data_IF_174841874796
#
_entry.id   IF_174841874796
#
_cell.length_a   1.000
_cell.length_b   1.000
_cell.length_c   1.000
_cell.angle_alpha   90.00
_cell.angle_beta   90.00
_cell.angle_gamma   90.00
#
_symmetry.space_group_name_H-M   'P 1'
#
loop_
_entity.id
_entity.type
_entity.pdbx_description
1 polymer ?
#
# COMPACT_ATOMS: atom_id res chain seq x y z
N UNK A 1 24.70 41.28 -5.42
CA UNK A 1 24.35 42.28 -5.38
C UNK A 1 25.03 43.23 -4.59
N UNK A 2 23.91 43.17 -3.42
CA UNK A 2 24.12 43.43 -1.98
C UNK A 2 25.28 43.39 -1.53
N UNK A 3 25.88 42.33 -1.29
CA UNK A 3 27.47 42.04 -0.98
C UNK A 3 28.05 42.83 -1.38
N UNK A 4 28.78 43.18 -2.63
CA UNK A 4 29.94 43.99 -3.54
C UNK A 4 29.36 45.26 -3.18
N UNK A 5 27.94 45.87 -2.89
CA UNK A 5 27.59 47.33 -2.33
C UNK A 5 28.23 47.62 -0.90
N UNK A 6 27.81 46.59 -0.34
CA UNK A 6 27.78 46.89 1.41
C UNK A 6 29.13 47.01 1.85
N UNK A 7 30.25 45.82 0.82
CA UNK A 7 31.71 45.95 1.21
C UNK A 7 31.74 47.11 0.31
N UNK A 8 31.54 47.56 -0.32
CA UNK A 8 31.94 48.75 -1.19
C UNK A 8 32.18 50.28 -0.19
N UNK A 9 30.82 49.93 0.10
CA UNK A 9 30.54 51.39 1.58
C UNK A 9 31.15 51.07 2.59
N UNK A 10 31.28 49.76 3.28
CA UNK A 10 32.26 49.68 4.53
C UNK A 10 33.89 49.94 4.28
N UNK A 11 34.09 49.17 2.60
CA UNK A 11 35.99 50.00 2.89
C UNK A 11 36.35 51.67 2.02
N UNK A 12 35.13 51.89 1.67
CA UNK A 12 35.32 53.75 1.60
C UNK A 12 34.89 54.17 2.91
N UNK A 13 33.68 53.77 3.63
CA UNK A 13 33.64 54.44 5.17
C UNK A 13 35.25 54.25 6.24
N UNK A 14 35.78 53.17 5.94
CA UNK A 14 37.58 52.59 6.40
C UNK A 14 38.13 53.23 6.00
N UNK A 15 38.04 53.66 4.70
CA UNK A 15 39.22 54.93 3.84
C UNK A 15 39.08 56.29 4.70
N UNK A 16 37.66 56.99 4.41
CA UNK A 16 37.01 58.01 4.96
C UNK A 16 37.71 58.12 6.53
N UNK A 17 37.61 56.61 7.68
CA UNK A 17 38.10 57.04 8.75
C UNK A 17 39.76 57.35 8.98
N UNK A 18 40.25 56.47 7.88
CA UNK A 18 42.21 56.69 8.38
C UNK A 18 42.53 57.94 7.35
N UNK A 19 41.63 58.23 6.44
CA UNK A 19 42.51 59.12 5.61
C UNK A 19 41.93 60.81 5.73
N UNK A 20 40.67 60.30 6.75
CA UNK A 20 40.36 62.19 7.12
C UNK A 20 38.96 62.49 5.39
N UNK A 21 38.89 64.03 5.61
CA UNK A 21 37.78 64.23 4.74
C UNK A 21 38.18 64.29 3.05
N UNK A 22 39.59 63.90 2.99
CA UNK A 22 39.99 64.19 1.36
C UNK A 22 39.75 62.80 0.53
N UNK A 23 38.87 62.15 1.03
CA UNK A 23 38.33 60.97 0.15
C UNK A 23 36.76 61.54 -0.44
N UNK A 24 37.39 61.21 -2.02
CA UNK A 24 35.97 61.12 -3.40
C UNK A 24 34.90 59.99 -2.72
N UNK A 25 34.04 60.56 -2.61
CA UNK A 25 33.22 59.63 -2.50
C UNK A 25 33.05 58.75 -4.38
N UNK A 26 32.82 57.18 -4.09
CA UNK A 26 32.77 56.63 -5.19
C UNK A 26 31.31 57.51 -6.22
N UNK A 27 31.86 57.36 -7.77
CA UNK A 27 30.18 57.50 -8.24
C UNK A 27 29.62 56.33 -7.95
N UNK A 28 29.68 55.12 -7.82
CA UNK A 28 28.91 54.20 -8.09
C UNK A 28 27.87 54.19 -6.27
N UNK A 29 28.33 54.44 -5.54
CA UNK A 29 27.40 54.66 -4.03
C UNK A 29 26.52 56.16 -4.11
N UNK A 30 27.50 57.13 -4.78
CA UNK A 30 26.05 58.36 -4.87
C UNK A 30 24.94 57.65 -5.81
N UNK A 31 24.90 57.37 -7.02
CA UNK A 31 23.93 56.71 -8.02
C UNK A 31 22.83 55.98 -7.28
N UNK A 32 22.64 55.61 -6.06
CA UNK A 32 22.21 54.62 -5.78
C UNK A 32 20.92 55.45 -4.62
N UNK A 33 19.51 54.80 -5.18
CA UNK A 33 18.63 55.40 -4.56
C UNK A 33 18.42 54.63 -3.01
N UNK A 34 18.93 53.80 -2.98
CA UNK A 34 19.27 52.91 -1.49
C UNK A 34 19.47 53.74 -0.67
N UNK A 35 19.65 53.34 0.92
CA UNK A 35 20.46 53.64 2.02
C UNK A 35 21.49 53.98 2.18
N UNK A 36 22.42 53.05 1.19
CA UNK A 36 23.89 53.54 1.11
C UNK A 36 24.08 54.39 0.29
N UNK A 37 23.31 54.98 -0.61
CA UNK A 37 23.56 55.99 -1.73
C UNK A 37 22.90 56.95 -0.79
N UNK A 38 21.79 57.07 -0.39
CA UNK A 38 21.68 58.15 0.65
C UNK A 38 22.29 58.52 2.11
N UNK A 39 22.74 57.85 2.67
CA UNK A 39 24.26 57.73 3.40
C UNK A 39 25.35 58.81 2.69
N UNK A 40 25.91 58.00 1.48
CA UNK A 40 27.12 58.95 0.89
C UNK A 40 26.74 60.16 0.33
N UNK A 41 25.44 60.18 -0.21
CA UNK A 41 24.98 61.54 -0.69
C UNK A 41 25.02 62.62 0.78
N UNK A 42 24.80 62.37 1.97
CA UNK A 42 24.97 62.87 3.05
C UNK A 42 26.10 63.00 3.51
N UNK A 43 27.02 62.05 3.46
CA UNK A 43 28.77 62.53 4.00
C UNK A 43 29.46 63.24 3.24
N UNK A 44 28.67 63.30 1.60
CA UNK A 44 29.06 64.21 0.43
C UNK A 44 29.08 65.44 1.13
N UNK A 45 27.71 65.94 1.08
CA UNK A 45 27.64 67.41 1.73
C UNK A 45 28.40 68.11 2.86
N UNK A 46 28.62 66.99 4.23
CA UNK A 46 29.36 67.25 5.18
C UNK A 46 30.91 67.97 4.20
N UNK A 47 31.28 66.30 3.72
CA UNK A 47 32.75 67.26 2.84
C UNK A 47 32.78 68.32 2.36
N UNK A 48 32.06 68.73 1.61
CA UNK A 48 31.71 69.94 0.42
C UNK A 48 31.88 71.00 1.66
N UNK A 49 30.90 71.05 2.71
CA UNK A 49 30.79 72.29 3.03
C UNK A 49 31.89 72.10 3.85
N UNK A 50 32.54 71.03 4.56
CA UNK A 50 33.96 71.16 5.38
C UNK A 50 35.13 71.40 4.56
N UNK A 51 35.49 71.81 3.27
CA UNK A 51 36.57 72.27 2.30
C UNK A 51 36.21 73.37 2.06
N UNK A 52 35.00 73.54 2.05
CA UNK A 52 34.73 75.42 1.28
C UNK A 52 35.21 76.35 2.63
N UNK A 53 35.40 76.11 4.03
CA UNK A 53 36.33 76.80 5.41
C UNK A 53 37.23 76.65 4.67
N UNK A 54 38.23 76.39 3.52
CA UNK A 54 39.82 76.58 3.33
C UNK A 54 39.62 77.80 2.70
N UNK A 55 38.49 78.56 2.16
CA UNK A 55 38.55 79.30 0.93
C UNK A 55 37.78 80.42 1.30
N UNK A 56 36.90 80.77 2.23
CA UNK A 56 36.48 81.85 3.05
C UNK A 56 36.29 81.57 4.65
N UNK A 57 37.50 82.31 5.46
CA UNK A 57 37.54 82.64 6.54
C UNK A 57 36.10 83.84 7.04
N UNK A 58 35.16 83.11 7.89
CA UNK A 58 34.27 83.89 8.75
C UNK A 58 32.80 83.92 8.49
N UNK A 59 32.32 82.72 9.91
CA UNK A 59 30.58 83.02 9.92
C UNK A 59 30.06 82.10 10.90
N UNK A 60 29.26 82.26 11.70
CA UNK A 60 28.42 81.17 12.49
C UNK A 60 27.67 80.60 11.57
N UNK A 61 27.03 80.60 10.48
CA UNK A 61 26.48 80.28 9.97
C UNK A 61 26.55 79.08 8.77
N UNK A 62 28.00 78.78 8.59
CA UNK A 62 28.66 77.70 8.16
C UNK A 62 28.73 76.44 9.34
N UNK A 63 28.22 77.08 10.61
CA UNK A 63 28.57 75.84 11.50
C UNK A 63 27.54 75.84 11.74
N UNK A 64 26.37 76.49 11.49
CA UNK A 64 24.74 76.23 11.23
C UNK A 64 24.51 75.34 10.57
N UNK A 65 24.89 74.98 9.38
CA UNK A 65 24.84 74.36 8.40
C UNK A 65 25.39 72.52 8.46
N UNK A 66 26.85 72.81 8.65
CA UNK A 66 27.51 71.45 9.00
C UNK A 66 26.65 70.75 10.12
N UNK A 67 25.79 71.53 11.30
CA UNK A 67 25.51 70.82 12.17
C UNK A 67 23.90 70.15 11.95
N UNK A 68 23.32 71.25 10.87
CA UNK A 68 22.43 70.52 10.28
C UNK A 68 22.06 68.92 9.55
N UNK A 69 23.43 69.49 8.58
CA UNK A 69 24.41 67.86 7.99
C UNK A 69 24.22 66.88 8.70
N UNK A 70 24.62 67.31 9.45
CA UNK A 70 25.55 66.21 10.66
C UNK A 70 24.16 65.72 11.45
N UNK A 71 22.88 66.39 11.66
CA UNK A 71 21.75 66.00 12.02
C UNK A 71 20.96 65.17 10.84
N UNK A 72 21.06 65.48 10.12
CA UNK A 72 20.60 64.78 8.47
C UNK A 72 21.46 63.49 8.54
N UNK A 73 22.49 63.66 8.44
CA UNK A 73 23.23 62.13 8.70
C UNK A 73 23.07 61.68 9.69
N UNK A 74 22.90 61.71 11.00
CA UNK A 74 22.27 60.71 12.42
C UNK A 74 21.55 60.53 12.14
N UNK A 75 20.26 61.06 11.64
CA UNK A 75 19.46 60.27 11.02
C UNK A 75 19.00 59.66 10.01
N UNK A 76 19.98 59.34 9.02
CA UNK A 76 20.42 58.40 8.06
C UNK A 76 21.05 57.19 8.74
N UNK A 77 21.67 57.36 9.53
CA UNK A 77 22.59 56.69 10.50
C UNK A 77 21.40 55.19 11.02
N UNK A 78 20.62 56.16 11.92
CA UNK A 78 19.79 55.48 12.57
C UNK A 78 18.85 54.72 12.07
N UNK A 79 18.62 55.03 10.58
CA UNK A 79 17.34 54.48 9.92
C UNK A 79 18.12 53.23 9.38
N UNK A 80 19.48 53.73 8.77
CA UNK A 80 19.83 52.49 7.75
C UNK A 80 20.46 51.16 8.93
N UNK A 81 20.59 51.90 10.65
CA UNK A 81 20.86 50.94 11.55
C UNK A 81 19.52 49.52 12.06
N UNK A 82 18.38 50.32 11.81
CA UNK A 82 17.34 49.76 12.22
C UNK A 82 16.81 48.85 10.77
N UNK A 83 17.32 49.10 9.92
CA UNK A 83 16.91 48.31 8.39
C UNK A 83 17.57 47.23 8.42
N UNK A 84 19.44 47.37 9.10
CA UNK A 84 20.20 45.92 9.20
C UNK A 84 19.48 44.89 10.80
N UNK A 85 19.47 45.51 11.84
CA UNK A 85 18.83 44.99 12.68
C UNK A 85 17.15 44.24 12.03
N UNK A 86 16.80 44.79 11.65
CA UNK A 86 15.26 43.70 10.71
C UNK A 86 15.82 42.90 9.55
N UNK A 87 17.14 43.37 8.74
CA UNK A 87 17.59 42.53 8.19
C UNK A 87 18.70 40.90 9.01
N UNK A 88 19.10 41.47 9.82
CA UNK A 88 19.66 40.36 10.36
C UNK A 88 18.75 39.83 11.59
N UNK A 89 17.52 40.25 11.89
CA UNK A 89 15.83 39.63 12.43
C UNK A 89 15.72 38.30 11.57
N UNK A 90 15.76 38.67 10.03
CA UNK A 90 14.95 37.82 9.23
C UNK A 90 15.98 36.68 8.60
N UNK A 91 17.46 37.36 8.74
CA UNK A 91 18.68 35.90 8.22
C UNK A 91 18.66 35.03 9.34
N UNK A 92 18.47 35.60 10.98
CA UNK A 92 18.13 34.66 12.44
C UNK A 92 16.90 33.49 11.68
N UNK A 93 16.02 34.38 11.18
CA UNK A 93 14.37 33.54 11.22
C UNK A 93 14.38 32.76 9.85
N UNK A 94 15.19 33.14 8.99
CA UNK A 94 15.55 32.40 7.71
C UNK A 94 16.79 31.30 8.25
N UNK A 95 17.73 30.65 9.15
CA UNK A 95 18.62 30.30 9.52
C UNK A 95 17.66 29.25 10.10
N UNK A 96 16.92 29.62 11.36
CA UNK A 96 15.97 28.42 12.06
C UNK A 96 14.63 28.23 11.29
N UNK A 97 14.32 28.59 10.58
CA UNK A 97 13.53 27.71 9.43
C UNK A 97 13.81 26.92 8.41
N UNK A 98 15.53 27.13 7.92
CA UNK A 98 16.48 25.88 7.39
C UNK A 98 16.71 24.88 8.67
N UNK A 99 16.80 25.03 9.77
CA UNK A 99 17.19 24.12 10.34
C UNK A 99 15.91 23.07 10.71
N UNK A 100 14.67 23.58 10.93
CA UNK A 100 13.45 22.89 10.45
C UNK A 100 12.84 21.95 9.57
N UNK A 101 13.33 22.61 8.56
CA UNK A 101 13.64 21.87 7.04
C UNK A 101 14.66 20.78 7.07
N UNK A 102 15.67 20.84 7.19
CA UNK A 102 16.37 19.94 7.40
C UNK A 102 16.26 19.01 8.20
N UNK A 103 15.98 19.42 9.34
CA UNK A 103 15.68 18.22 10.35
C UNK A 103 14.08 17.35 9.74
N UNK A 104 13.14 18.28 8.68
CA UNK A 104 12.07 17.24 8.04
C UNK A 104 12.40 16.29 7.45
N UNK A 105 13.50 16.76 6.20
CA UNK A 105 14.05 16.32 5.31
C UNK A 105 14.84 14.80 5.94
N UNK A 106 15.45 14.98 7.09
CA UNK A 106 15.97 13.64 7.31
C UNK A 106 15.06 12.56 8.06
N UNK A 107 13.85 13.14 8.37
CA UNK A 107 12.61 12.36 8.84
C UNK A 107 12.12 11.58 7.62
N UNK A 108 12.06 12.48 6.84
CA UNK A 108 11.75 12.43 4.97
C UNK A 108 12.53 10.84 5.19
N UNK A 109 14.01 10.88 5.15
CA UNK A 109 15.05 9.70 4.86
C UNK A 109 14.60 8.55 5.19
N UNK A 110 14.29 8.85 6.75
CA UNK A 110 13.67 7.45 7.83
C UNK A 110 12.56 6.67 7.37
N UNK A 111 11.43 7.40 7.02
CA UNK A 111 10.34 7.24 6.07
C UNK A 111 10.43 6.64 5.08
N UNK A 112 11.17 6.80 4.11
CA UNK A 112 11.73 6.05 2.30
C UNK A 112 12.54 5.05 3.07
N UNK A 113 13.27 5.00 4.38
CA UNK A 113 14.10 3.63 4.70
C UNK A 113 12.98 2.87 4.95
N UNK A 114 12.08 3.10 5.99
CA UNK A 114 10.96 1.97 6.44
C UNK A 114 10.24 1.70 4.98
N UNK A 115 9.82 2.49 3.86
CA UNK A 115 9.52 2.52 3.17
C UNK A 115 10.09 0.82 2.19
N UNK A 116 11.22 0.97 1.76
CA UNK A 116 11.87 0.30 0.95
C UNK A 116 12.11 -0.95 2.07
N UNK A 117 12.65 -0.96 3.36
CA UNK A 117 12.45 -2.18 3.96
C UNK A 117 10.95 -2.84 4.18
N UNK A 118 9.66 -2.33 3.50
CA UNK A 118 8.10 -2.92 3.29
C UNK A 118 8.38 -3.35 1.73
N UNK A 119 8.74 -2.70 0.99
CA UNK A 119 8.81 -3.51 -0.34
C UNK A 119 9.77 -4.25 -0.32
N UNK A 120 10.83 -4.52 0.20
CA UNK A 120 11.65 -5.77 0.08
C UNK A 120 11.16 -6.90 1.17
N UNK A 121 9.91 -6.62 1.95
CA UNK A 121 9.25 -7.43 2.19
C UNK A 121 8.42 -8.15 1.66
N UNK A 122 7.57 -7.30 0.96
CA UNK A 122 6.15 -7.32 -0.24
C UNK A 122 6.92 -8.25 -0.83
N UNK A 123 8.22 -8.07 -1.52
CA UNK A 123 8.66 -9.22 -2.97
C UNK A 123 8.94 -10.15 -2.18
N UNK A 124 9.07 -10.61 -0.91
CA UNK A 124 9.06 -11.89 -0.61
C UNK A 124 7.54 -12.15 -0.83
N UNK A 125 6.78 -11.84 -0.35
CA UNK A 125 5.18 -12.05 0.04
C UNK A 125 4.67 -12.60 -1.00
N UNK A 126 4.92 -11.25 -1.83
CA UNK A 126 4.64 -11.96 -3.65
C UNK A 126 5.17 -13.30 -3.86
N UNK A 127 6.44 -13.20 -3.58
CA UNK A 127 6.95 -14.93 -4.08
C UNK A 127 6.30 -16.20 -3.38
N UNK A 128 6.08 -16.01 -1.99
CA UNK A 128 5.24 -17.01 -1.27
C UNK A 128 3.86 -17.06 -1.77
N UNK A 129 2.77 -16.14 -1.98
CA UNK A 129 1.55 -16.74 -2.75
C UNK A 129 1.77 -16.76 -4.28
N UNK A 130 2.39 -16.46 -5.19
CA UNK A 130 3.03 -17.52 -6.19
C UNK A 130 2.90 -18.59 -5.82
N UNK A 131 4.20 -19.13 -5.16
CA UNK A 131 4.14 -20.48 -4.93
C UNK A 131 3.20 -21.31 -4.37
N UNK A 132 2.53 -20.81 -3.47
CA UNK A 132 1.09 -21.05 -2.63
C UNK A 132 -0.38 -21.12 -3.92
N UNK A 133 -0.32 -20.20 -4.91
CA UNK A 133 -1.09 -20.44 -5.98
C UNK A 133 -0.94 -21.56 -7.00
N UNK A 134 0.61 -21.93 -7.09
CA UNK A 134 0.84 -23.02 -8.28
C UNK A 134 0.39 -24.38 -7.46
N UNK A 135 1.20 -24.17 -5.56
CA UNK A 135 0.94 -25.44 -4.99
C UNK A 135 -0.64 -25.98 -4.94
N UNK A 136 -1.79 -25.01 -4.88
CA UNK A 136 -3.03 -25.16 -4.54
C UNK A 136 -3.52 -26.04 -6.55
N UNK A 137 -2.89 -25.21 -7.12
CA UNK A 137 -3.15 -25.59 -8.91
C UNK A 137 -3.04 -27.14 -8.77
N UNK A 138 -1.64 -27.37 -8.55
CA UNK A 138 -1.27 -28.94 -8.30
C UNK A 138 -2.41 -29.65 -7.27
N UNK A 139 -2.24 -29.22 -6.08
CA UNK A 139 -3.27 -30.15 -5.08
C UNK A 139 -4.83 -30.23 -5.80
N UNK A 140 -5.30 -29.39 -7.03
CA UNK A 140 -6.15 -29.48 -7.36
C UNK A 140 -6.44 -30.81 -8.68
N UNK A 141 -5.29 -30.26 -9.39
CA UNK A 141 -5.22 -31.32 -10.49
C UNK A 141 -5.27 -32.99 -9.47
N UNK A 142 -4.58 -33.40 -8.78
CA UNK A 142 -4.45 -33.94 -8.07
C UNK A 142 -5.87 -34.71 -7.40
N UNK A 143 -6.48 -33.72 -6.90
CA UNK A 143 -7.72 -34.12 -6.41
C UNK A 143 -8.80 -34.38 -7.46
N UNK A 144 -8.66 -33.93 -8.38
CA UNK A 144 -9.37 -34.25 -9.71
C UNK A 144 -9.05 -35.52 -10.24
N UNK A 145 -7.73 -35.71 -10.28
CA UNK A 145 -7.33 -37.18 -11.03
C UNK A 145 -7.82 -38.09 -10.00
N UNK A 146 -7.69 -38.28 -8.66
CA UNK A 146 -8.40 -39.25 -7.43
C UNK A 146 -9.67 -39.23 -8.20
N UNK A 147 -10.50 -37.93 -7.78
CA UNK A 147 -12.36 -37.58 -8.33
C UNK A 147 -12.67 -38.68 -9.29
N UNK A 148 -11.73 -39.02 -10.45
CA UNK A 148 -12.62 -39.41 -11.54
C UNK A 148 -12.16 -40.94 -12.01
N UNK A 149 -10.46 -41.06 -11.45
CA UNK A 149 -10.78 -42.05 -10.96
C UNK A 149 -11.69 -43.32 -9.95
N UNK A 150 -12.28 -42.29 -8.67
CA UNK A 150 -13.40 -42.79 -7.95
C UNK A 150 -14.35 -43.38 -8.96
N UNK A 151 -15.24 -41.75 -9.19
CA UNK A 151 -15.82 -41.90 -10.05
C UNK A 151 -16.31 -43.45 -11.28
N UNK A 152 -15.02 -43.77 -12.30
CA UNK A 152 -15.15 -44.48 -13.20
C UNK A 152 -14.62 -45.68 -12.91
N UNK A 153 -14.28 -46.07 -11.51
CA UNK A 153 -14.55 -47.25 -10.62
C UNK A 153 -15.81 -47.27 -10.17
N UNK A 154 -16.59 -46.71 -9.08
CA UNK A 154 -17.77 -46.40 -9.00
C UNK A 154 -19.44 -46.86 -10.28
N UNK A 155 -18.70 -45.91 -11.30
CA UNK A 155 -19.84 -46.21 -12.32
C UNK A 155 -19.58 -47.66 -12.97
N UNK A 156 -18.74 -48.34 -12.85
CA UNK A 156 -18.14 -49.70 -13.67
C UNK A 156 -18.65 -50.98 -12.70
N UNK A 157 -18.85 -50.65 -11.50
CA UNK A 157 -19.29 -51.70 -10.08
C UNK A 157 -20.48 -51.29 -10.63
N UNK A 158 -21.39 -50.15 -10.29
CA UNK A 158 -22.87 -49.97 -10.32
C UNK A 158 -23.19 -51.02 -11.98
N UNK A 159 -22.70 -51.02 -13.05
CA UNK A 159 -23.14 -51.27 -14.10
C UNK A 159 -22.94 -52.87 -13.93
N UNK A 160 -22.07 -53.26 -13.42
CA UNK A 160 -21.91 -54.62 -13.22
C UNK A 160 -23.08 -54.92 -11.84
N UNK A 161 -23.20 -54.19 -11.22
CA UNK A 161 -24.32 -54.76 -9.64
C UNK A 161 -25.47 -54.83 -10.73
N UNK A 162 -25.63 -53.64 -11.64
CA UNK A 162 -27.01 -53.71 -12.38
C UNK A 162 -27.01 -54.97 -12.88
N UNK A 163 -26.17 -55.29 -13.85
CA UNK A 163 -26.34 -56.19 -14.67
C UNK A 163 -26.74 -57.91 -13.67
N UNK A 164 -25.34 -57.91 -12.50
CA UNK A 164 -25.75 -58.71 -11.90
C UNK A 164 -27.29 -59.37 -10.94
N UNK A 165 -27.50 -57.93 -10.74
CA UNK A 165 -29.21 -57.96 -10.63
C UNK A 165 -30.44 -58.88 -11.24
N UNK A 166 -29.96 -58.78 -12.45
CA UNK A 166 -31.57 -59.45 -13.46
C UNK A 166 -31.13 -60.86 -13.25
N UNK A 167 -29.99 -61.44 -12.47
CA UNK A 167 -30.83 -62.90 -11.87
C UNK A 167 -32.06 -62.71 -10.90
N UNK A 168 -32.27 -62.18 -10.41
CA UNK A 168 -33.26 -61.99 -9.36
C UNK A 168 -34.44 -61.78 -10.15
N UNK A 169 -34.76 -61.55 -11.44
CA UNK A 169 -35.98 -62.01 -12.79
C UNK A 169 -35.90 -63.39 -13.15
N UNK A 170 -34.75 -64.53 -13.02
CA UNK A 170 -34.64 -65.70 -13.43
C UNK A 170 -35.13 -66.04 -12.09
N UNK A 171 -35.18 -65.87 -11.07
CA UNK A 171 -35.73 -66.25 -9.31
C UNK A 171 -37.24 -66.39 -9.81
N UNK A 172 -37.91 -65.17 -10.36
CA UNK A 172 -39.50 -65.13 -10.72
C UNK A 172 -40.01 -66.04 -11.38
N UNK A 173 -38.76 -66.36 -12.69
CA UNK A 173 -39.38 -67.42 -13.30
C UNK A 173 -39.30 -68.90 -13.23
N UNK A 174 -38.39 -69.18 -11.91
CA UNK A 174 -38.14 -70.86 -11.32
C UNK A 174 -39.28 -70.87 -10.01
N UNK A 175 -39.45 -69.68 -9.71
CA UNK A 175 -40.92 -69.93 -8.17
C UNK A 175 -42.04 -69.79 -9.02
N UNK A 176 -42.41 -68.96 -10.56
CA UNK A 176 -43.90 -69.45 -10.66
C UNK A 176 -43.85 -70.85 -11.34
N UNK A 177 -42.61 -71.77 -11.89
CA UNK A 177 -42.72 -73.38 -12.01
C UNK A 177 -42.62 -74.10 -10.80
N UNK A 178 -41.76 -73.64 -9.72
CA UNK A 178 -42.51 -74.34 -8.61
C UNK A 178 -44.05 -73.90 -8.26
N UNK A 179 -44.63 -73.12 -8.52
CA UNK A 179 -46.04 -72.65 -7.95
C UNK A 179 -47.00 -73.60 -9.18
N UNK A 180 -46.54 -74.11 -9.98
CA UNK A 180 -47.30 -74.68 -10.93
C UNK A 180 -47.02 -76.59 -10.98
N UNK A 181 -45.57 -76.55 -10.66
CA UNK A 181 -45.66 -77.87 -9.73
C UNK A 181 -46.53 -78.23 -8.16
N UNK A 182 -46.28 -77.30 -7.54
CA UNK A 182 -47.51 -77.48 -6.32
C UNK A 182 -48.59 -77.32 -6.47
N UNK A 183 -49.30 -76.64 -7.35
CA UNK A 183 -50.81 -76.41 -7.99
C UNK A 183 -51.02 -77.77 -8.97
N UNK A 184 -50.40 -78.42 -8.93
CA UNK A 184 -50.35 -79.87 -9.87
C UNK A 184 -50.43 -81.50 -8.97
N UNK A 185 -49.48 -80.97 -8.10
CA UNK A 185 -49.34 -81.80 -6.90
C UNK A 185 -50.25 -81.90 -5.76
N UNK A 186 -50.79 -80.53 -5.82
CA UNK A 186 -52.27 -80.08 -4.76
C UNK A 186 -53.36 -81.40 -5.12
N UNK A 187 -53.49 -81.26 -6.77
CA UNK A 187 -54.36 -81.67 -7.58
C UNK A 187 -54.59 -83.45 -7.51
N UNK A 188 -53.16 -83.59 -7.42
CA UNK A 188 -52.99 -85.26 -7.62
C UNK A 188 -53.02 -85.87 -6.25
N UNK A 189 -52.61 -85.04 -4.82
CA UNK A 189 -52.73 -85.30 -3.91
C UNK A 189 -54.47 -85.39 -3.55
N UNK A 190 -55.48 -84.42 -4.12
CA UNK A 190 -56.95 -84.44 -3.85
C UNK A 190 -57.61 -85.69 -5.16
N UNK A 191 -57.33 -85.93 -5.75
CA UNK A 191 -57.85 -86.73 -6.55
C UNK A 191 -57.21 -88.25 -5.64
N UNK A 192 -56.31 -88.36 -5.40
CA UNK A 192 -55.69 -89.53 -4.63
C UNK A 192 -56.33 -89.64 -3.25
N UNK A 193 -56.44 -88.99 -2.62
CA UNK A 193 -57.54 -88.54 -1.45
C UNK A 193 -59.32 -89.04 -1.80
N UNK A 194 -59.49 -88.23 -2.37
CA UNK A 194 -61.33 -88.85 -3.23
C UNK A 194 -60.97 -90.83 -3.95
N UNK A 195 -60.22 -91.00 -4.51
CA UNK A 195 -59.75 -92.50 -4.53
C UNK A 195 -59.41 -93.01 -3.12
N UNK A 196 -58.72 -92.90 -2.55
CA UNK A 196 -59.01 -93.92 -1.34
C UNK A 196 -60.28 -93.64 -0.30
N UNK A 197 -60.71 -92.22 -0.26
CA UNK A 197 -62.45 -92.66 0.25
C UNK A 197 -63.50 -93.31 -0.80
N UNK A 198 -63.19 -93.67 -2.20
CA UNK A 198 -63.69 -94.42 -2.90
C UNK A 198 -63.61 -96.08 -2.37
N UNK A 199 -62.06 -96.24 -1.87
CA UNK A 199 -62.08 -97.79 -1.75
C UNK A 199 -62.10 -97.89 -0.02
N UNK A 200 -63.02 -97.35 0.76
CA UNK A 200 -63.90 -97.35 1.80
C UNK A 200 -62.46 -97.69 2.77
N UNK A 201 -62.69 -98.85 3.65
CA UNK A 201 -61.95 -99.02 4.44
C UNK A 201 -60.57 -99.47 4.34
N UNK A 202 -60.06 -100.20 3.29
CA UNK A 202 -58.99 -100.69 2.37
C UNK A 202 -58.31 -99.83 1.87
N UNK A 203 -58.47 -98.46 1.85
CA UNK A 203 -57.90 -97.05 1.76
C UNK A 203 -57.51 -95.60 2.34
N UNK A 204 -58.10 -96.07 3.62
CA UNK A 204 -57.33 -95.29 4.93
C UNK A 204 -56.45 -94.95 4.98
N UNK A 205 -55.59 -96.05 4.93
CA UNK A 205 -54.10 -95.49 5.10
C UNK A 205 -52.87 -94.63 3.78
N UNK A 206 -53.54 -94.96 2.67
CA UNK A 206 -53.82 -94.37 1.47
C UNK A 206 -54.05 -92.64 1.46
N UNK A 207 -55.65 -92.29 2.06
CA UNK A 207 -56.12 -91.09 2.36
C UNK A 207 -55.29 -90.56 3.48
N UNK A 208 -54.29 -90.97 4.21
CA UNK A 208 -53.43 -89.82 5.21
C UNK A 208 -52.80 -89.54 4.52
N UNK A 209 -51.80 -90.35 3.86
CA UNK A 209 -50.56 -89.90 3.04
C UNK A 209 -50.86 -89.21 1.81
N UNK A 210 -52.11 -89.26 1.17
CA UNK A 210 -52.39 -88.26 0.03
C UNK A 210 -53.27 -87.13 1.31
N UNK A 211 -53.15 -86.46 1.92
CA UNK A 211 -53.66 -85.44 2.92
C UNK A 211 -52.64 -84.65 3.37
N UNK A 212 -51.60 -85.70 3.60
CA UNK A 212 -50.28 -85.28 3.86
C UNK A 212 -49.83 -84.32 3.17
N UNK A 213 -49.97 -85.23 1.74
CA UNK A 213 -48.58 -84.51 0.54
C UNK A 213 -50.10 -83.21 0.03
N UNK A 214 -51.25 -83.31 0.21
CA UNK A 214 -51.97 -82.05 -0.14
C UNK A 214 -51.63 -81.01 0.53
N UNK A 215 -51.16 -80.89 2.29
CA UNK A 215 -50.76 -80.38 3.27
C UNK A 215 -49.09 -79.56 2.80
N UNK A 216 -48.41 -80.31 2.60
CA UNK A 216 -47.13 -80.24 2.06
C UNK A 216 -47.25 -79.81 0.75
N UNK A 217 -47.78 -79.94 -0.33
CA UNK A 217 -48.04 -79.07 -1.71
C UNK A 217 -48.31 -77.39 -1.03
N UNK A 218 -49.39 -76.77 -0.50
CA UNK A 218 -49.65 -75.83 0.19
C UNK A 218 -48.94 -75.13 0.93
N UNK A 219 -48.17 -76.36 2.13
CA UNK A 219 -47.49 -74.88 2.51
C UNK A 219 -46.06 -74.72 1.76
N UNK A 220 -45.94 -75.47 0.38
CA UNK A 220 -44.77 -74.88 -0.42
C UNK A 220 -45.06 -74.26 -1.49
N UNK A 221 -46.34 -74.00 -1.73
CA UNK A 221 -47.01 -73.22 -2.52
C UNK A 221 -46.81 -71.61 -1.42
N UNK A 222 -47.91 -71.64 0.15
CA UNK A 222 -47.41 -70.58 0.64
C UNK A 222 -45.58 -70.00 0.82
N UNK A 223 -44.87 -70.69 1.22
CA UNK A 223 -43.63 -70.22 1.17
C UNK A 223 -42.88 -70.07 -0.33
N UNK A 224 -43.36 -70.33 -1.45
CA UNK A 224 -42.90 -69.75 -2.97
C UNK A 224 -43.62 -68.63 -3.13
N UNK A 225 -44.71 -68.39 -2.26
CA UNK A 225 -45.73 -67.03 -2.34
C UNK A 225 -44.96 -65.90 -2.11
N UNK A 226 -43.78 -66.01 -0.96
CA UNK A 226 -43.54 -65.29 0.23
C UNK A 226 -41.66 -65.13 -0.42
N UNK A 227 -41.25 -66.26 -1.02
CA UNK A 227 -40.16 -65.81 -2.06
C UNK A 227 -40.33 -65.06 -3.06
N UNK A 228 -41.16 -64.92 -3.76
CA UNK A 228 -41.55 -64.16 -5.07
C UNK A 228 -41.67 -62.23 -4.27
N UNK A 229 -42.75 -62.49 -3.17
CA UNK A 229 -43.05 -61.00 -2.33
C UNK A 229 -41.46 -60.28 -2.15
N UNK A 230 -40.38 -61.08 -1.76
CA UNK A 230 -39.14 -61.10 -1.35
C UNK A 230 -38.43 -60.56 -2.66
N UNK A 231 -38.20 -61.45 -3.72
CA UNK A 231 -37.70 -60.89 -4.69
C UNK A 231 -38.59 -59.56 -5.36
N UNK A 232 -39.93 -58.80 -5.56
CA UNK A 232 -39.75 -57.76 -5.90
C UNK A 232 -39.61 -57.08 -5.06
N UNK A 233 -39.28 -57.14 -3.60
CA UNK A 233 -38.67 -56.22 -2.58
C UNK A 233 -37.12 -55.64 -2.74
N UNK A 234 -36.54 -56.95 -3.45
CA UNK A 234 -34.84 -57.21 -3.49
C UNK A 234 -34.97 -56.03 -5.10
N UNK A 235 -35.88 -56.45 -5.99
CA UNK A 235 -35.81 -55.98 -7.28
C UNK A 235 -36.29 -54.35 -7.19
N UNK A 236 -37.28 -54.06 -6.17
CA UNK A 236 -37.47 -52.15 -5.80
C UNK A 236 -35.80 -51.88 -4.88
N UNK A 237 -35.52 -52.00 -4.05
CA UNK A 237 -34.29 -51.76 -3.27
C UNK A 237 -33.32 -51.67 -4.60
N UNK A 238 -32.82 -52.88 -5.62
CA UNK A 238 -32.06 -52.34 -6.52
C UNK A 238 -32.08 -51.49 -7.36
N UNK A 239 -33.20 -51.22 -7.90
CA UNK A 239 -33.79 -49.85 -8.69
C UNK A 239 -33.17 -48.83 -8.20
N UNK A 240 -34.11 -48.52 -6.61
CA UNK A 240 -33.39 -47.08 -6.21
C UNK A 240 -32.31 -47.13 -5.46
N UNK A 241 -31.57 -48.23 -5.21
CA UNK A 241 -29.66 -48.47 -5.40
C UNK A 241 -29.09 -47.63 -6.60
N UNK A 242 -29.69 -47.67 -7.74
CA UNK A 242 -29.68 -47.53 -9.22
C UNK A 242 -29.98 -45.86 -9.32
N UNK A 243 -30.83 -45.65 -9.14
CA UNK A 243 -30.95 -44.35 -9.29
C UNK A 243 -30.03 -43.40 -8.21
N UNK A 244 -30.38 -43.53 -6.62
CA UNK A 244 -29.88 -42.89 -5.94
C UNK A 244 -27.74 -42.62 -6.28
N UNK A 245 -27.69 -44.04 -6.97
CA UNK A 245 -25.93 -44.33 -7.47
C UNK A 245 -25.88 -43.16 -8.73
N UNK A 246 -26.44 -43.25 -9.77
CA UNK A 246 -26.43 -42.08 -10.54
C UNK A 246 -26.82 -40.75 -10.36
N UNK A 247 -27.58 -40.09 -9.44
CA UNK A 247 -27.74 -39.19 -8.92
C UNK A 247 -26.16 -38.88 -8.33
N UNK A 248 -26.01 -39.56 -7.62
CA UNK A 248 -24.00 -39.38 -6.54
C UNK A 248 -23.31 -39.32 -7.89
N UNK A 249 -23.47 -39.98 -8.97
CA UNK A 249 -22.71 -39.62 -9.91
C UNK A 249 -22.57 -38.67 -10.83
N UNK A 250 -24.03 -38.17 -11.15
CA UNK A 250 -24.12 -36.48 -11.63
C UNK A 250 -23.49 -35.93 -11.03
N UNK A 251 -24.39 -35.38 -9.72
CA UNK A 251 -23.51 -34.95 -9.00
C UNK A 251 -21.56 -34.72 -8.74
N UNK A 252 -21.25 -36.01 -8.96
CA UNK A 252 -19.67 -35.81 -9.07
C UNK A 252 -19.16 -35.52 -10.82
N UNK A 253 -19.75 -35.63 -11.19
CA UNK A 253 -19.18 -35.29 -12.80
C UNK A 253 -19.40 -33.50 -12.82
N UNK A 254 -20.84 -33.31 -12.47
CA UNK A 254 -21.08 -31.71 -12.69
C UNK A 254 -20.46 -31.29 -11.30
N UNK A 255 -21.08 -31.31 -10.33
CA UNK A 255 -20.78 -30.57 -9.34
C UNK A 255 -19.41 -30.27 -8.64
N UNK A 256 -19.02 -31.46 -8.82
CA UNK A 256 -17.39 -31.55 -8.06
C UNK A 256 -16.51 -30.82 -9.02
N UNK A 257 -16.87 -31.53 -10.01
CA UNK A 257 -15.83 -30.91 -11.16
C UNK A 257 -16.00 -29.15 -11.38
N UNK A 258 -17.06 -28.80 -11.32
CA UNK A 258 -17.39 -27.17 -11.12
C UNK A 258 -16.83 -26.29 -10.00
N UNK A 259 -16.82 -26.94 -8.75
CA UNK A 259 -16.75 -26.69 -7.83
C UNK A 259 -14.61 -26.85 -8.03
N UNK A 260 -14.20 -27.49 -8.38
CA UNK A 260 -12.53 -27.91 -8.83
C UNK A 260 -12.39 -26.85 -9.52
N UNK A 261 -12.85 -26.82 -10.73
CA UNK A 261 -12.46 -25.87 -11.81
C UNK A 261 -13.01 -24.24 -11.42
N UNK A 262 -13.62 -23.94 -10.73
CA UNK A 262 -14.03 -22.75 -9.95
C UNK A 262 -12.70 -22.29 -8.82
N UNK A 263 -12.29 -23.40 -8.45
CA UNK A 263 -11.22 -23.39 -7.41
C UNK A 263 -9.72 -23.44 -8.11
N UNK A 264 -9.43 -23.61 -9.12
CA UNK A 264 -8.30 -23.44 -10.56
C UNK A 264 -8.51 -21.99 -10.65
N UNK A 265 -9.63 -20.88 -10.84
CA UNK A 265 -9.49 -20.03 -11.25
C UNK A 265 -9.31 -18.86 -10.43
N UNK A 266 -9.75 -19.48 -8.78
CA UNK A 266 -9.68 -18.13 -8.09
C UNK A 266 -7.66 -18.83 -7.89
N UNK A 267 -6.94 -20.01 -8.38
CA UNK A 267 -5.91 -19.87 -7.71
C UNK A 267 -4.72 -18.87 -8.82
N UNK A 268 -5.14 -18.69 -9.90
CA UNK A 268 -5.11 -18.16 -11.42
C UNK A 268 -4.77 -16.85 -11.18
N UNK A 269 -6.60 -16.23 -10.27
CA UNK A 269 -6.71 -14.66 -10.12
C UNK A 269 -5.39 -14.17 -8.41
N UNK A 270 -5.07 -15.38 -7.63
CA UNK A 270 -3.93 -15.39 -6.81
C UNK A 270 -2.85 -14.93 -7.87
N UNK A 271 -2.35 -15.54 -8.27
CA UNK A 271 -1.38 -15.44 -9.19
C UNK A 271 -1.03 -13.66 -9.94
N UNK A 272 -2.31 -13.75 -10.52
CA UNK A 272 -2.60 -12.14 -11.34
C UNK A 272 -2.35 -11.35 -9.68
N UNK A 273 -2.97 -11.71 -8.63
CA UNK A 273 -3.17 -10.14 -7.56
C UNK A 273 -1.79 -10.12 -7.17
N UNK A 274 -0.62 -11.46 -6.80
CA UNK A 274 0.64 -11.12 -6.86
C UNK A 274 1.17 -10.75 -7.82
N UNK A 275 1.15 -10.58 -8.91
CA UNK A 275 1.56 -9.70 -10.01
C UNK A 275 1.36 -8.25 -9.76
N UNK A 276 0.03 -7.59 -9.70
CA UNK A 276 -0.48 -6.45 -9.86
C UNK A 276 0.41 -6.33 -7.93
N UNK A 277 0.38 -6.95 -6.92
CA UNK A 277 1.27 -6.70 -5.59
C UNK A 277 2.71 -6.42 -6.43
N UNK A 278 3.63 -6.89 -7.16
CA UNK A 278 4.62 -6.69 -7.51
C UNK A 278 4.95 -5.63 -8.04
N UNK A 279 3.95 -5.44 -8.85
CA UNK A 279 4.52 -4.08 -9.79
C UNK A 279 4.11 -2.95 -9.14
N UNK A 280 3.00 -2.88 -8.12
CA UNK A 280 3.13 -1.56 -7.21
C UNK A 280 4.45 -1.58 -5.91
N UNK A 281 5.27 -2.67 -5.73
CA UNK A 281 6.19 -3.02 -4.92
C UNK A 281 7.15 -2.12 -6.18
N UNK A 282 7.59 -2.37 -7.49
CA UNK A 282 8.58 -1.87 -8.16
C UNK A 282 8.02 -0.14 -7.99
N UNK A 283 6.80 0.09 -8.29
CA UNK A 283 7.05 1.43 -8.37
C UNK A 283 7.07 2.13 -6.85
N UNK A 284 6.81 1.60 -6.02
CA UNK A 284 7.31 2.44 -4.51
C UNK A 284 8.81 2.23 -4.49
N UNK A 285 9.59 1.14 -5.09
CA UNK A 285 10.93 1.43 -4.82
C UNK A 285 11.44 2.36 -5.80
N UNK A 286 10.71 2.88 -7.43
CA UNK A 286 11.31 3.78 -7.90
C UNK A 286 11.05 5.19 -7.54
N UNK A 287 9.72 5.46 -7.02
CA UNK A 287 9.51 6.63 -6.21
C UNK A 287 10.35 7.06 -5.07
N UNK A 288 10.75 5.93 -4.30
CA UNK A 288 11.54 6.16 -3.06
C UNK A 288 12.76 6.41 -3.34
N UNK A 289 12.98 6.05 -4.36
CA UNK A 289 14.77 6.55 -5.11
C UNK A 289 14.79 7.92 -5.73
N UNK A 290 13.66 8.23 -5.81
CA UNK A 290 13.64 9.42 -6.47
C UNK A 290 13.23 10.46 -5.14
N UNK A 291 12.45 10.43 -4.57
CA UNK A 291 12.21 10.67 -3.30
C UNK A 291 13.91 11.23 -2.24
N UNK A 292 14.64 9.97 -2.36
CA UNK A 292 15.70 10.25 -1.42
C UNK A 292 16.94 11.21 -2.87
N UNK A 293 16.29 11.00 -3.61
CA UNK A 293 17.57 12.26 -4.92
C UNK A 293 16.79 13.58 -4.78
N UNK A 294 15.60 13.91 -4.26
CA UNK A 294 14.83 14.96 -4.28
C UNK A 294 15.07 15.50 -2.47
N UNK A 295 15.05 14.73 -1.32
CA UNK A 295 15.69 15.45 -0.38
C UNK A 295 17.01 15.16 -0.20
N UNK A 296 18.25 14.84 -1.32
CA UNK A 296 19.55 15.23 -1.14
C UNK A 296 19.64 16.56 -1.76
N UNK A 297 18.61 16.75 -2.63
CA UNK A 297 18.83 18.20 -3.28
C UNK A 297 18.44 19.18 -1.91
N UNK A 298 17.16 19.12 -1.50
CA UNK A 298 16.91 19.87 -0.39
C UNK A 298 18.00 20.39 0.73
N UNK A 299 18.49 18.93 1.15
CA UNK A 299 19.74 19.10 1.98
C UNK A 299 20.46 20.05 1.97
N UNK A 300 21.06 19.80 0.02
CA UNK A 300 22.24 20.74 -0.09
C UNK A 300 21.75 22.26 -0.39
N UNK A 301 20.49 22.46 -0.98
CA UNK A 301 20.30 23.99 -1.02
C UNK A 301 19.85 24.68 0.43
N UNK A 302 19.43 23.78 1.90
CA UNK A 302 19.55 23.91 3.02
C UNK A 302 20.67 24.71 2.97
N UNK A 303 21.66 24.36 3.26
CA UNK A 303 23.30 24.06 3.51
C UNK A 303 24.21 25.63 2.60
N UNK A 304 23.36 25.99 1.63
CA UNK A 304 23.59 27.01 0.51
C UNK A 304 22.90 28.12 1.24
N UNK A 305 21.50 27.97 1.91
CA UNK A 305 20.79 28.92 2.68
C UNK A 305 21.60 29.36 4.04
N UNK A 306 22.19 28.43 4.58
CA UNK A 306 23.25 28.44 5.96
C UNK A 306 24.07 29.08 5.85
N UNK A 307 25.03 28.83 4.69
CA UNK A 307 26.24 29.88 4.34
C UNK A 307 25.82 31.54 3.66
N UNK A 308 24.95 31.40 3.23
CA UNK A 308 24.20 32.85 2.52
C UNK A 308 23.79 33.52 4.12
N UNK A 309 23.04 32.68 5.03
CA UNK A 309 22.56 33.33 5.89
C UNK A 309 23.91 33.92 7.09
N UNK A 310 24.86 32.95 7.02
CA UNK A 310 26.27 33.54 8.06
C UNK A 310 26.50 34.58 7.41
N UNK A 311 26.88 34.31 6.28
CA UNK A 311 27.58 35.59 5.21
C UNK A 311 26.57 37.01 5.25
N UNK A 312 25.36 37.00 5.06
CA UNK A 312 24.55 37.91 5.22
C UNK A 312 24.78 39.10 6.81
N UNK A 313 24.56 38.04 8.31
CA UNK A 313 24.55 37.85 9.28
C UNK A 313 26.13 38.82 9.94
N UNK A 314 27.28 38.21 8.91
CA UNK A 314 28.16 38.84 8.85
C UNK A 314 28.51 40.89 8.46
N UNK A 315 27.89 40.66 7.00
CA UNK A 315 27.91 41.79 6.63
C UNK A 315 27.31 42.97 7.42
N UNK A 316 25.48 42.44 7.84
CA UNK A 316 24.87 43.40 8.31
C UNK A 316 25.79 44.04 9.64
N UNK A 317 25.77 43.25 10.39
CA UNK A 317 26.65 43.25 11.88
C UNK A 317 28.72 44.27 10.93
N UNK A 318 29.13 44.25 10.41
CA UNK A 318 29.81 45.01 9.45
C UNK A 318 29.32 46.10 9.15
N UNK A 319 28.40 45.96 8.57
CA UNK A 319 28.15 48.03 8.24
C UNK A 319 27.01 48.89 9.20
N UNK A 320 26.97 47.45 10.05
CA UNK A 320 26.19 48.46 11.57
C UNK A 320 27.78 49.21 12.42
N UNK A 321 28.44 48.83 12.72
CA UNK A 321 29.93 49.23 13.22
C UNK A 321 30.41 49.93 12.76
N UNK A 322 30.72 49.72 11.01
CA UNK A 322 31.32 51.22 10.25
C UNK A 322 30.79 52.11 10.18
N UNK A 323 28.65 52.43 10.08
CA UNK A 323 28.04 53.33 9.97
C UNK A 323 28.71 53.92 11.99
N UNK A 324 28.44 53.39 12.69
CA UNK A 324 28.55 53.69 13.98
C UNK A 324 30.44 54.49 14.23
N UNK A 325 31.08 54.03 13.40
CA UNK A 325 32.64 54.57 13.86
C UNK A 325 32.67 55.97 12.54
N UNK A 326 32.04 55.73 11.50
CA UNK A 326 32.12 57.14 10.84
C UNK A 326 31.26 58.21 11.44
N UNK A 327 29.97 58.02 12.18
CA UNK A 327 29.72 59.10 13.13
C UNK A 327 30.42 59.51 14.08
N UNK A 328 30.92 58.53 14.59
CA UNK A 328 32.11 59.12 15.48
C UNK A 328 33.20 60.41 15.28
N UNK A 329 33.62 59.67 14.01
CA UNK A 329 34.48 60.40 13.45
C UNK A 329 34.14 61.96 12.90
N UNK A 330 33.12 62.14 11.90
CA UNK A 330 32.73 63.30 12.36
C UNK A 330 32.18 64.16 13.45
N UNK A 331 31.85 63.13 14.14
CA UNK A 331 31.71 63.99 16.02
C UNK A 331 32.74 64.40 15.79
N UNK A 332 34.01 63.69 15.92
CA UNK A 332 35.50 64.66 16.37
C UNK A 332 35.79 65.74 15.55
N UNK A 333 35.72 65.82 14.23
CA UNK A 333 35.64 66.18 13.22
C UNK A 333 35.57 67.99 13.91
N UNK A 334 33.52 67.64 14.12
CA UNK A 334 33.39 68.68 14.56
C UNK A 334 34.02 69.23 16.19
N UNK A 335 34.40 68.56 17.24
CA UNK A 335 34.50 68.70 18.23
C UNK A 335 36.21 69.56 17.95
N UNK A 336 37.13 69.05 17.01
CA UNK A 336 38.35 69.84 16.50
C UNK A 336 38.33 71.13 15.44
N UNK A 337 36.96 71.48 15.26
CA UNK A 337 36.76 72.73 14.50
C UNK A 337 36.38 73.90 15.46
N UNK A 338 36.58 73.48 16.97
CA UNK A 338 35.93 74.89 17.63
C UNK A 338 34.51 74.72 17.50
N UNK A 339 33.50 74.11 17.65
CA UNK A 339 32.52 74.89 17.66
C UNK A 339 32.44 74.25 19.17
N UNK A 340 32.61 75.03 20.35
CA UNK A 340 32.43 74.85 21.51
C UNK A 340 32.08 76.25 21.83
N UNK A 341 31.26 77.52 20.92
CA UNK A 341 30.55 78.43 21.35
C UNK A 341 28.75 78.16 20.99
N UNK A 342 28.14 77.93 21.35
CA UNK A 342 26.28 77.69 21.40
C UNK A 342 25.64 76.99 21.12
N UNK A 343 26.21 75.85 22.63
CA UNK A 343 24.64 75.80 23.16
C UNK A 343 25.26 76.34 24.56
#
# INVERSE_FOLDING_TARGET
>A
MVKKSARALSDFLESAAEQGISTEIPMELKKRADYIGKTACALERILENSADKDEKASGTGISEEISGDLLALSSEIENTTRVFESFTKAIREAADTSENIAASALDIVRSVQFISKKTSQGVSTVKEIQLRAESLKQQVYEALGKARTVFDATKGDLETAIENSKVVEQISVLTESIIQITTQTNLLALNATIEAARAGEAGKGFSVVADEIRKLAEQSKNVVSKIQKFTVQVEESVVHLAESSNRLLEFMSTDVNNNYMATLEIANKYNDDASFVNDMVSEFNATSSELLTTVSNVLNDIDKISQSSSDGADIALKIKGTLTRVYDEFKKVLEKLDIQSSI
#
